data_IF_124909730035
#
_entry.id   IF_124909730035
#
_cell.length_a   1.000
_cell.length_b   1.000
_cell.length_c   1.000
_cell.angle_alpha   90.00
_cell.angle_beta   90.00
_cell.angle_gamma   90.00
#
_symmetry.space_group_name_H-M   'P 1'
#
loop_
_entity.id
_entity.type
_entity.pdbx_description
1 polymer ?
#
# COMPACT_ATOMS: atom_id res chain seq x y z
N UNK A 1 0.42 64.25 -61.24
CA UNK A 1 1.37 63.11 -61.14
C UNK A 1 0.88 62.28 -60.33
N UNK A 2 0.56 60.66 -60.17
CA UNK A 2 0.86 59.60 -59.52
C UNK A 2 0.80 59.50 -58.14
N UNK A 3 -0.56 58.64 -57.72
CA UNK A 3 -0.98 57.85 -56.62
C UNK A 3 -0.07 56.52 -57.21
N UNK A 4 -0.47 55.26 -56.04
CA UNK A 4 -0.88 55.26 -54.84
C UNK A 4 -0.33 54.41 -53.59
N UNK A 5 -1.36 54.08 -52.64
CA UNK A 5 -2.17 53.04 -51.94
C UNK A 5 -0.57 52.88 -50.50
N UNK A 6 -1.21 52.28 -49.61
CA UNK A 6 -2.20 51.91 -48.78
C UNK A 6 -2.36 52.00 -47.48
N UNK A 7 -3.30 51.91 -46.69
CA UNK A 7 -4.39 50.93 -45.58
C UNK A 7 -3.60 50.81 -44.12
N UNK A 8 -3.86 50.24 -43.56
CA UNK A 8 -4.86 50.55 -42.13
C UNK A 8 -4.55 50.00 -40.83
N UNK A 9 -5.19 50.20 -39.92
CA UNK A 9 -6.30 50.40 -39.59
C UNK A 9 -6.55 50.86 -37.98
N UNK A 10 -7.43 51.27 -37.57
CA UNK A 10 -7.67 52.13 -35.95
C UNK A 10 -8.15 50.79 -34.99
N UNK A 11 -7.91 51.03 -33.51
CA UNK A 11 -8.56 49.79 -32.86
C UNK A 11 -9.65 50.55 -32.16
N UNK A 12 -10.37 49.72 -32.06
CA UNK A 12 -11.87 50.13 -31.20
C UNK A 12 -12.18 49.30 -30.12
N UNK A 13 -12.86 49.40 -29.24
CA UNK A 13 -13.00 48.67 -27.79
C UNK A 13 -13.80 47.78 -27.82
N UNK A 14 -13.84 46.42 -27.99
CA UNK A 14 -15.20 45.60 -27.37
C UNK A 14 -14.86 44.82 -26.27
N UNK A 15 -15.85 44.73 -24.98
CA UNK A 15 -15.87 43.65 -24.12
C UNK A 15 -16.13 42.65 -24.33
N UNK A 16 -16.23 41.34 -23.54
CA UNK A 16 -15.93 40.54 -23.52
C UNK A 16 -16.39 40.07 -22.72
N UNK A 17 -17.56 39.79 -22.09
CA UNK A 17 -18.10 39.25 -20.92
C UNK A 17 -18.02 37.50 -20.94
N UNK A 18 -17.39 36.87 -19.51
CA UNK A 18 -17.36 35.71 -19.62
C UNK A 18 -18.32 35.26 -19.08
N UNK A 19 -18.88 33.84 -19.81
CA UNK A 19 -20.43 33.79 -19.70
C UNK A 19 -19.73 32.30 -18.77
N UNK A 20 -19.54 32.69 -17.28
CA UNK A 20 -19.45 31.36 -16.25
C UNK A 20 -20.97 30.36 -16.72
N UNK A 21 -20.86 29.57 -17.29
CA UNK A 21 -21.95 28.59 -17.22
C UNK A 21 -21.61 27.85 -16.26
N UNK A 22 -22.97 28.27 -15.08
CA UNK A 22 -23.14 27.40 -14.19
C UNK A 22 -23.80 26.12 -14.84
N UNK A 23 -23.08 25.19 -14.82
CA UNK A 23 -23.25 23.29 -14.70
C UNK A 23 -24.90 23.15 -14.03
N UNK A 24 -25.93 22.87 -14.65
CA UNK A 24 -27.05 22.92 -13.75
C UNK A 24 -27.08 21.24 -12.72
N UNK A 25 -27.41 21.62 -12.04
CA UNK A 25 -27.96 20.90 -10.57
C UNK A 25 -28.13 18.88 -11.00
N UNK A 26 -28.32 18.90 -12.41
CA UNK A 26 -28.66 18.04 -12.33
C UNK A 26 -27.08 17.38 -13.45
N UNK A 27 -26.42 18.17 -14.08
CA UNK A 27 -24.96 17.40 -14.07
C UNK A 27 -23.99 17.16 -13.40
N UNK A 28 -24.12 17.91 -11.80
CA UNK A 28 -23.71 17.59 -10.74
C UNK A 28 -23.65 16.24 -10.41
N UNK A 29 -25.00 15.94 -10.37
CA UNK A 29 -25.69 14.53 -10.31
C UNK A 29 -25.28 13.46 -11.20
N UNK A 30 -25.19 13.51 -11.96
CA UNK A 30 -24.67 12.80 -13.03
C UNK A 30 -23.15 12.42 -12.89
N UNK A 31 -22.07 13.48 -12.96
CA UNK A 31 -20.65 13.45 -12.75
C UNK A 31 -20.38 12.85 -11.59
N UNK A 32 -21.11 12.65 -10.61
CA UNK A 32 -20.85 12.25 -9.14
C UNK A 32 -21.24 10.78 -9.20
N UNK A 33 -22.24 10.78 -10.06
CA UNK A 33 -22.98 8.93 -10.10
C UNK A 33 -21.67 8.59 -11.23
N UNK A 34 -21.44 8.87 -12.38
CA UNK A 34 -20.52 8.44 -13.10
C UNK A 34 -19.17 8.15 -12.62
N UNK A 35 -18.69 9.15 -11.25
CA UNK A 35 -17.54 8.69 -10.68
C UNK A 35 -17.79 7.43 -9.45
N UNK A 36 -19.21 7.22 -9.21
CA UNK A 36 -19.08 5.96 -8.17
C UNK A 36 -19.31 4.99 -9.37
N UNK A 37 -20.30 4.99 -10.16
CA UNK A 37 -20.03 3.78 -11.04
C UNK A 37 -18.34 3.49 -11.36
N UNK A 38 -18.22 4.20 -11.87
CA UNK A 38 -16.16 3.93 -12.30
C UNK A 38 -15.70 3.43 -11.57
N UNK A 39 -15.59 3.77 -10.43
CA UNK A 39 -14.92 3.49 -9.37
C UNK A 39 -15.40 1.99 -8.98
N UNK A 40 -16.64 1.63 -8.93
CA UNK A 40 -17.57 -0.14 -8.54
C UNK A 40 -16.78 -0.71 -9.66
N UNK A 41 -16.41 -0.24 -10.92
CA UNK A 41 -15.98 -1.04 -12.14
C UNK A 41 -14.40 -1.12 -12.30
N UNK A 42 -13.74 -0.21 -12.31
CA UNK A 42 -12.37 -0.39 -12.04
C UNK A 42 -12.23 -1.44 -10.09
N UNK A 43 -13.05 -1.45 -9.65
CA UNK A 43 -12.59 -2.57 -8.71
C UNK A 43 -12.96 -3.91 -8.62
N UNK A 44 -13.63 -3.61 -9.97
CA UNK A 44 -14.51 -5.16 -10.37
C UNK A 44 -13.27 -5.79 -10.70
N UNK A 45 -12.81 -4.84 -12.08
CA UNK A 45 -12.01 -5.62 -12.78
C UNK A 45 -10.74 -6.44 -12.09
N UNK A 46 -10.19 -5.52 -11.31
CA UNK A 46 -8.96 -5.88 -10.20
C UNK A 46 -9.13 -7.01 -9.40
N UNK A 47 -10.43 -6.95 -8.97
CA UNK A 47 -10.78 -8.65 -8.25
C UNK A 47 -11.02 -9.11 -8.59
N UNK A 48 -10.41 -10.31 -8.94
CA UNK A 48 -11.12 -11.74 -9.34
C UNK A 48 -12.11 -12.42 -7.93
N UNK A 49 -13.31 -12.99 -8.51
CA UNK A 49 -13.56 -13.09 -7.02
C UNK A 49 -13.14 -14.77 -7.14
N UNK A 50 -13.37 -15.34 -5.57
CA UNK A 50 -12.43 -16.25 -5.02
C UNK A 50 -13.41 -17.14 -4.47
N UNK A 51 -13.33 -18.28 -4.49
CA UNK A 51 -14.07 -19.68 -4.69
C UNK A 51 -13.65 -20.14 -2.94
N UNK A 52 -14.87 -19.98 -1.80
CA UNK A 52 -14.35 -20.43 -0.85
C UNK A 52 -14.39 -21.59 -0.25
N UNK A 53 -14.62 -22.76 -1.05
CA UNK A 53 -14.98 -24.07 -0.78
C UNK A 53 -13.01 -24.98 -1.61
N UNK A 54 -12.45 -23.37 -2.19
CA UNK A 54 -11.29 -24.11 -2.64
C UNK A 54 -9.97 -23.51 -1.67
N UNK A 55 -11.02 -22.29 -0.43
CA UNK A 55 -10.13 -22.13 0.62
C UNK A 55 -9.27 -21.01 -0.69
N UNK A 56 -9.41 -20.36 -1.14
CA UNK A 56 -8.75 -19.24 -2.41
C UNK A 56 -8.58 -17.76 -1.23
N UNK A 57 -7.29 -16.99 -1.80
CA UNK A 57 -6.97 -16.35 -0.99
C UNK A 57 -6.49 -15.30 -2.41
N UNK A 58 -6.04 -13.82 -2.46
CA UNK A 58 -5.11 -12.91 -3.85
C UNK A 58 -3.54 -12.70 -2.28
N UNK A 59 -3.03 -12.65 -3.40
CA UNK A 59 -1.42 -12.21 -3.00
C UNK A 59 -0.44 -11.57 -4.23
N UNK A 60 0.10 -10.32 -3.82
CA UNK A 60 0.85 -9.70 -4.30
C UNK A 60 2.25 -10.49 -4.86
N UNK A 61 2.32 -10.69 -6.20
CA UNK A 61 4.27 -10.69 -6.60
C UNK A 61 4.28 -9.22 -6.56
N UNK A 62 5.37 -8.87 -5.91
CA UNK A 62 5.79 -7.37 -5.59
C UNK A 62 7.08 -7.36 -6.84
N UNK A 63 6.92 -6.59 -7.66
CA UNK A 63 8.28 -6.47 -8.58
C UNK A 63 9.31 -5.78 -8.03
N UNK A 64 10.73 -6.35 -8.78
CA UNK A 64 11.85 -5.96 -8.00
C UNK A 64 12.22 -4.56 -8.30
N UNK A 65 12.68 -3.95 -8.41
CA UNK A 65 14.16 -2.55 -8.76
C UNK A 65 15.05 -2.63 -8.00
N UNK A 66 16.24 -1.80 -8.89
CA UNK A 66 17.24 -0.97 -8.53
C UNK A 66 17.18 0.06 -8.03
N UNK A 67 16.16 0.78 -8.03
CA UNK A 67 15.83 2.52 -8.17
C UNK A 67 15.08 2.18 -6.70
N UNK A 68 15.41 2.84 -5.71
CA UNK A 68 14.51 3.08 -4.14
C UNK A 68 13.07 3.62 -4.67
N UNK A 69 13.75 4.72 -5.58
CA UNK A 69 12.23 5.95 -5.94
C UNK A 69 11.54 5.57 -7.12
N UNK A 70 11.63 4.60 -7.76
CA UNK A 70 10.86 4.42 -8.62
C UNK A 70 9.32 4.17 -8.41
N UNK A 71 8.26 3.75 -9.26
CA UNK A 71 6.87 3.20 -8.88
C UNK A 71 6.70 1.91 -8.49
N UNK A 72 6.32 1.53 -7.91
CA UNK A 72 6.06 0.37 -6.70
C UNK A 72 4.67 -0.27 -7.83
N UNK A 73 5.32 -1.25 -8.95
CA UNK A 73 4.56 -2.86 -9.31
C UNK A 73 4.62 -3.76 -8.76
N UNK A 74 2.96 -4.06 -8.87
CA UNK A 74 2.88 -5.47 -7.77
C UNK A 74 1.77 -5.73 -9.03
N UNK A 75 1.51 -7.62 -9.03
CA UNK A 75 0.60 -8.13 -9.67
C UNK A 75 -0.31 -9.19 -8.65
N UNK A 76 -1.37 -8.81 -8.68
CA UNK A 76 -2.23 -9.03 -7.81
C UNK A 76 -2.88 -10.38 -8.59
N UNK A 77 -2.52 -11.82 -8.00
CA UNK A 77 -3.23 -12.75 -8.24
C UNK A 77 -3.91 -13.92 -7.25
N UNK A 78 -5.09 -14.96 -7.45
CA UNK A 78 -5.33 -15.67 -6.60
C UNK A 78 -4.45 -17.63 -6.66
N UNK A 79 -4.46 -17.30 -5.97
CA UNK A 79 -4.35 -19.03 -5.22
C UNK A 79 -4.81 -19.75 -3.96
N UNK A 80 -4.89 -20.80 -4.26
CA UNK A 80 -5.25 -22.09 -2.81
C UNK A 80 -4.81 -22.09 -1.64
N UNK A 81 -5.32 -21.53 0.06
CA UNK A 81 -4.40 -22.03 0.94
C UNK A 81 -3.76 -23.54 0.96
N UNK A 82 -4.27 -24.36 0.50
CA UNK A 82 -4.33 -25.28 0.42
C UNK A 82 -3.33 -25.98 -0.41
N UNK A 83 -2.34 -25.48 -1.54
CA UNK A 83 -1.23 -25.16 -2.10
C UNK A 83 -0.14 -25.08 -1.81
N UNK A 84 -0.24 -24.20 -0.70
CA UNK A 84 0.87 -23.87 0.42
C UNK A 84 1.37 -25.31 1.03
N UNK A 85 -0.16 -25.23 1.77
CA UNK A 85 0.13 -26.67 3.40
C UNK A 85 0.62 -28.23 2.45
N UNK A 86 0.41 -28.06 0.98
CA UNK A 86 0.56 -29.31 0.15
C UNK A 86 1.65 -29.07 -0.48
N UNK A 87 2.72 -28.08 -0.38
CA UNK A 87 4.19 -27.95 -0.89
C UNK A 87 4.49 -27.72 -2.10
N UNK A 88 3.24 -26.84 -3.25
CA UNK A 88 3.79 -25.92 -4.15
C UNK A 88 5.10 -25.33 -3.90
N UNK A 89 6.19 -25.76 -4.68
CA UNK A 89 7.25 -24.91 -4.88
C UNK A 89 7.64 -23.64 -4.95
N UNK A 90 6.39 -23.22 -5.95
CA UNK A 90 6.14 -21.63 -6.17
C UNK A 90 5.46 -20.78 -5.36
N UNK A 91 5.18 -21.65 -4.06
CA UNK A 91 4.73 -20.62 -2.96
C UNK A 91 5.51 -20.73 -1.91
N UNK A 92 6.54 -21.32 -1.90
CA UNK A 92 7.61 -21.55 -0.88
C UNK A 92 8.34 -20.22 0.24
N UNK A 93 8.23 -19.43 -0.86
CA UNK A 93 8.58 -17.74 -0.33
C UNK A 93 7.57 -16.87 -0.15
N UNK A 94 5.95 -17.37 0.04
CA UNK A 94 5.11 -16.51 0.41
C UNK A 94 5.39 -15.90 2.20
N UNK A 95 5.32 -14.67 1.91
CA UNK A 95 5.79 -13.79 3.10
C UNK A 95 4.34 -13.00 3.38
N UNK A 96 3.62 -13.29 4.94
CA UNK A 96 2.62 -12.50 5.35
C UNK A 96 3.10 -11.28 6.15
N UNK A 97 2.55 -10.19 5.80
CA UNK A 97 2.74 -8.63 6.02
C UNK A 97 2.08 -8.69 7.96
N UNK A 98 2.02 -8.52 8.70
CA UNK A 98 1.92 -7.77 9.92
C UNK A 98 2.31 -6.19 10.21
N UNK A 99 1.39 -5.38 10.11
CA UNK A 99 1.88 -4.10 10.51
C UNK A 99 0.48 -3.53 11.22
N UNK A 100 0.42 -1.85 10.95
CA UNK A 100 -0.26 -0.95 11.18
C UNK A 100 -0.67 -0.41 10.11
N UNK A 101 -2.05 0.02 9.82
CA UNK A 101 -2.73 0.63 8.11
C UNK A 101 -1.89 2.30 8.49
N UNK A 102 -1.65 3.06 9.81
CA UNK A 102 -1.53 3.83 10.36
C UNK A 102 -3.29 4.66 10.30
N UNK A 103 -2.70 5.87 10.70
CA UNK A 103 -3.81 7.18 10.33
C UNK A 103 -3.69 8.15 9.63
N UNK A 104 -2.72 8.10 8.44
CA UNK A 104 -2.43 8.64 7.58
C UNK A 104 -3.64 9.46 6.82
N UNK A 105 -4.11 10.18 6.79
CA UNK A 105 -5.14 10.78 5.75
C UNK A 105 -4.20 11.13 4.11
N UNK A 106 -2.95 10.90 4.00
CA UNK A 106 -2.17 11.20 2.83
C UNK A 106 -2.52 9.18 2.62
N UNK A 107 -3.17 9.43 1.75
CA UNK A 107 -2.92 8.05 0.70
C UNK A 107 -1.81 8.64 -0.46
N UNK A 108 -1.21 7.56 -0.63
CA UNK A 108 -0.54 7.54 -2.03
C UNK A 108 -1.02 6.49 -2.73
N UNK A 109 -0.33 6.13 -3.82
CA UNK A 109 -0.40 5.00 -5.19
C UNK A 109 0.91 4.15 -5.43
N UNK A 110 0.04 3.12 -5.62
CA UNK A 110 1.39 1.74 -6.11
C UNK A 110 0.24 1.34 -7.48
N UNK A 111 1.08 0.77 -8.50
CA UNK A 111 0.41 -0.64 -9.26
C UNK A 111 0.37 -1.17 -9.35
N UNK A 112 -1.28 -2.10 -9.39
CA UNK A 112 -1.42 -3.35 -9.31
C UNK A 112 -2.10 -3.84 -10.21
N UNK A 113 -1.71 -4.70 -11.51
CA UNK A 113 -1.94 -5.34 -12.07
C UNK A 113 -2.43 -3.51 -13.36
N UNK A 114 -1.46 -3.28 -12.87
CA UNK A 114 -1.28 -2.12 -14.24
C UNK A 114 -2.57 -0.98 -13.81
N UNK A 115 -3.30 -1.26 -12.53
CA UNK A 115 -4.15 -0.38 -12.29
C UNK A 115 -3.13 0.36 -10.89
N UNK A 116 -3.96 2.23 -10.98
CA UNK A 116 -3.19 2.93 -9.62
C UNK A 116 -4.30 2.83 -8.32
N UNK A 117 -3.86 1.54 -7.63
CA UNK A 117 -4.76 1.34 -6.76
C UNK A 117 -4.18 2.56 -5.25
N UNK A 118 -4.66 3.12 -4.40
CA UNK A 118 -4.40 3.82 -3.15
C UNK A 118 -4.25 2.99 -2.16
N UNK A 119 -3.14 3.52 -1.44
CA UNK A 119 -2.33 3.15 -0.08
C UNK A 119 -1.82 4.17 1.13
N UNK A 120 -1.84 2.93 2.16
CA UNK A 120 -1.47 4.22 3.12
C UNK A 120 0.09 4.26 2.82
N UNK A 121 0.89 5.59 3.36
CA UNK A 121 2.31 5.77 3.23
C UNK A 121 2.98 4.75 3.65
N UNK A 122 2.55 3.97 5.07
CA UNK A 122 3.17 3.03 6.15
C UNK A 122 3.17 1.55 5.18
N UNK A 123 2.16 0.93 4.56
CA UNK A 123 2.43 0.03 3.37
C UNK A 123 3.14 0.31 1.98
N UNK A 124 3.17 1.69 1.88
CA UNK A 124 3.73 1.81 0.57
C UNK A 124 5.28 2.09 1.14
N UNK A 125 5.91 2.64 2.04
CA UNK A 125 7.28 2.38 2.51
C UNK A 125 7.75 1.42 3.03
N UNK A 126 6.61 0.02 3.42
CA UNK A 126 7.07 -0.89 3.61
C UNK A 126 7.31 -1.50 1.92
N UNK A 127 6.83 -1.68 1.30
CA UNK A 127 6.71 -2.39 0.04
C UNK A 127 7.78 -2.22 -0.94
N UNK A 128 8.25 -0.42 -0.49
CA UNK A 128 9.23 0.11 -1.33
C UNK A 128 11.08 0.03 -0.36
N UNK A 129 10.88 -0.52 0.89
CA UNK A 129 11.67 -1.06 1.22
C UNK A 129 12.01 -2.71 1.56
N UNK A 130 10.75 -3.03 0.94
CA UNK A 130 10.94 -4.50 0.77
C UNK A 130 11.31 -5.41 -0.53
N UNK A 131 10.73 -4.47 -1.71
CA UNK A 131 11.56 -4.85 -3.19
C UNK A 131 12.99 -5.21 -2.75
N UNK A 132 13.44 -6.24 -3.37
CA UNK A 132 14.63 -6.77 -4.07
C UNK A 132 15.34 -6.11 -5.15
N UNK A 133 16.08 -6.32 -5.07
CA UNK A 133 17.13 -5.84 -6.46
C UNK A 133 16.47 -6.42 -8.17
N UNK A 134 16.20 -7.60 -8.04
CA UNK A 134 16.71 -8.36 -8.91
C UNK A 134 15.42 -9.43 -9.10
N UNK A 135 14.92 -9.94 -8.11
CA UNK A 135 13.73 -11.10 -7.55
C UNK A 135 12.54 -10.62 -7.32
N UNK A 136 11.25 -11.13 -7.65
CA UNK A 136 9.97 -10.75 -7.34
C UNK A 136 9.58 -10.97 -5.91
N UNK A 137 8.93 -10.60 -5.12
CA UNK A 137 8.47 -10.51 -3.72
C UNK A 137 7.37 -11.25 -3.30
N UNK A 138 7.05 -12.67 -3.17
CA UNK A 138 5.67 -12.83 -3.23
C UNK A 138 5.15 -12.59 -1.68
N UNK A 139 4.32 -11.84 -1.56
CA UNK A 139 3.55 -10.99 -0.31
C UNK A 139 2.56 -11.36 -0.27
N UNK A 140 1.31 -11.88 1.26
CA UNK A 140 0.08 -11.02 1.33
C UNK A 140 0.35 -10.32 2.42
N UNK A 141 -0.96 -9.10 2.13
CA UNK A 141 -1.05 -7.76 2.36
C UNK A 141 -2.62 -7.59 2.49
N UNK A 142 -3.22 -7.56 3.78
CA UNK A 142 -4.44 -7.24 3.44
C UNK A 142 -5.08 -6.35 2.81
N UNK A 143 -4.46 -4.96 3.09
CA UNK A 143 -5.30 -3.72 2.40
C UNK A 143 -4.91 -3.93 0.64
N UNK A 144 -4.63 -5.06 -0.15
CA UNK A 144 -4.20 -4.82 -0.94
C UNK A 144 -4.74 -6.10 -1.55
N UNK A 145 -4.41 -7.51 -1.24
CA UNK A 145 -5.15 -8.89 -1.25
C UNK A 145 -6.89 -9.06 -0.71
N UNK A 146 -7.28 -8.08 0.14
CA UNK A 146 -8.94 -8.28 0.29
C UNK A 146 -9.04 -7.47 -0.33
N UNK A 147 -10.31 -7.08 -1.07
CA UNK A 147 -11.13 -5.75 -1.66
C UNK A 147 -11.69 -5.35 -0.63
N UNK A 148 -10.99 -4.27 -0.09
CA UNK A 148 -11.45 -3.54 0.68
C UNK A 148 -13.12 -2.79 0.77
N UNK A 149 -13.13 -2.46 -0.44
CA UNK A 149 -14.67 -2.16 -0.71
C UNK A 149 -15.66 -2.99 -0.76
N UNK A 150 -15.43 -4.22 -1.02
CA UNK A 150 -16.58 -5.55 -0.38
C UNK A 150 -16.44 -5.96 0.51
N UNK A 151 -17.68 -5.60 1.24
CA UNK A 151 -18.07 -6.49 2.93
C UNK A 151 -18.13 -8.07 2.79
N UNK A 152 -18.15 -8.70 1.47
CA UNK A 152 -18.41 -10.04 1.51
C UNK A 152 -16.90 -10.78 1.12
N UNK A 153 -16.16 -9.84 0.64
CA UNK A 153 -14.88 -10.41 0.73
C UNK A 153 -13.87 -10.01 1.72
N UNK A 154 -13.96 -9.31 2.77
CA UNK A 154 -13.97 -8.93 3.74
C UNK A 154 -14.01 -9.95 4.84
N UNK A 155 -15.52 -10.51 4.85
CA UNK A 155 -15.94 -11.51 5.72
C UNK A 155 -15.53 -12.75 5.18
N UNK A 156 -15.20 -13.12 4.30
CA UNK A 156 -14.41 -14.01 4.14
C UNK A 156 -12.98 -14.45 3.85
N UNK A 157 -12.47 -13.43 3.77
CA UNK A 157 -10.79 -13.29 3.86
C UNK A 157 -10.55 -13.40 5.45
N UNK A 158 -11.11 -12.52 6.32
CA UNK A 158 -10.74 -12.09 7.27
C UNK A 158 -10.52 -12.93 8.13
N UNK A 159 -11.82 -14.16 8.08
CA UNK A 159 -11.64 -15.09 9.35
C UNK A 159 -10.44 -16.33 8.85
N UNK A 160 -9.75 -15.97 7.65
CA UNK A 160 -8.64 -16.84 7.03
C UNK A 160 -7.18 -16.21 7.52
N UNK A 161 -7.02 -15.22 8.18
CA UNK A 161 -5.65 -14.35 8.38
C UNK A 161 -5.11 -15.44 9.49
N UNK A 162 -5.45 -16.44 10.05
CA UNK A 162 -5.00 -17.01 11.57
C UNK A 162 -4.43 -18.06 10.36
N UNK A 163 -5.30 -19.02 9.21
CA UNK A 163 -4.33 -19.65 8.31
C UNK A 163 -3.22 -19.38 7.43
N UNK A 164 -3.44 -18.07 7.25
CA UNK A 164 -2.47 -17.05 6.20
C UNK A 164 -0.91 -17.19 6.54
N UNK A 165 -1.46 -16.33 8.62
CA UNK A 165 0.10 -16.69 9.05
C UNK A 165 0.74 -17.53 9.14
N UNK A 166 -0.55 -18.67 9.89
CA UNK A 166 0.14 -20.16 10.08
C UNK A 166 0.81 -20.90 8.88
N UNK A 167 0.68 -20.58 7.72
CA UNK A 167 0.95 -21.56 6.41
C UNK A 167 1.76 -20.61 5.27
N UNK A 168 2.23 -19.05 5.83
CA UNK A 168 2.98 -18.34 5.18
C UNK A 168 4.26 -18.79 5.34
N UNK A 169 5.54 -18.94 4.71
CA UNK A 169 7.07 -19.39 5.26
C UNK A 169 7.67 -18.40 6.19
N UNK A 170 7.32 -17.44 5.80
CA UNK A 170 7.75 -16.38 6.88
C UNK A 170 6.33 -15.06 7.27
N UNK A 171 6.51 -14.50 8.45
CA UNK A 171 5.84 -13.42 8.76
C UNK A 171 6.51 -12.45 8.99
N UNK A 172 6.41 -11.24 8.64
CA UNK A 172 7.48 -9.86 8.06
C UNK A 172 6.44 -9.02 9.28
N UNK A 173 6.74 -8.85 10.80
CA UNK A 173 6.06 -7.60 11.40
C UNK A 173 7.28 -6.38 10.58
N UNK A 174 6.14 -5.74 10.29
CA UNK A 174 6.64 -4.15 9.91
C UNK A 174 6.12 -2.88 11.25
N UNK A 175 7.45 -2.25 11.96
CA UNK A 175 7.00 -1.46 13.00
C UNK A 175 7.12 -0.09 12.68
N UNK A 176 7.12 0.10 10.84
CA UNK A 176 7.05 1.44 10.42
C UNK A 176 8.79 2.13 10.02
N UNK A 177 9.21 2.97 9.21
CA UNK A 177 10.31 3.23 8.63
C UNK A 177 11.55 3.55 9.71
N UNK A 178 12.72 3.68 9.34
CA UNK A 178 13.19 3.58 10.88
C UNK A 178 13.49 5.67 10.80
N UNK A 179 12.98 5.51 12.66
CA UNK A 179 12.65 7.05 13.14
C UNK A 179 13.31 6.69 14.65
N UNK A 180 13.65 7.76 15.08
CA UNK A 180 13.59 7.51 16.49
C UNK A 180 14.06 6.72 17.28
N UNK A 181 15.62 6.73 16.39
CA UNK A 181 16.52 5.80 16.77
C UNK A 181 16.25 4.60 16.89
N UNK A 182 15.37 3.84 16.02
CA UNK A 182 14.71 2.41 16.02
C UNK A 182 15.81 1.51 15.28
N UNK A 183 17.36 2.22 14.51
CA UNK A 183 18.53 1.48 14.69
C UNK A 183 19.26 0.99 15.67
N UNK A 184 18.93 2.06 17.18
CA UNK A 184 19.87 2.23 18.25
C UNK A 184 18.96 1.12 19.29
N UNK A 185 18.07 1.55 19.12
CA UNK A 185 16.64 0.15 19.85
C UNK A 185 17.27 -1.43 19.07
N UNK A 186 17.18 -1.29 17.63
CA UNK A 186 16.89 -2.70 17.44
C UNK A 186 18.62 -3.70 17.73
N UNK A 187 19.40 -2.34 17.22
CA UNK A 187 21.08 -2.88 17.98
C UNK A 187 21.21 -3.64 19.44
N UNK A 188 20.30 -2.46 20.28
CA UNK A 188 20.47 -2.61 21.76
C UNK A 188 19.72 -4.12 22.31
N UNK A 189 18.39 -4.53 21.24
CA UNK A 189 17.42 -5.61 21.54
C UNK A 189 18.40 -6.89 21.56
N UNK A 190 19.12 -6.64 20.18
CA UNK A 190 20.02 -7.44 19.88
C UNK A 190 20.71 -8.12 20.79
N UNK A 191 21.53 -6.72 21.16
CA UNK A 191 22.92 -7.33 21.97
C UNK A 191 22.06 -7.98 23.53
N UNK A 192 20.67 -7.40 24.06
CA UNK A 192 20.33 -7.85 25.31
C UNK A 192 19.95 -9.54 25.24
N UNK A 193 19.08 -10.03 23.93
CA UNK A 193 18.82 -10.81 23.42
C UNK A 193 20.14 -12.07 23.02
N UNK A 194 21.48 -11.59 23.15
CA UNK A 194 22.41 -12.35 23.14
C UNK A 194 23.37 -12.94 24.58
N UNK A 195 22.53 -12.43 25.91
CA UNK A 195 22.80 -13.00 26.98
C UNK A 195 22.49 -14.63 27.04
N UNK A 196 23.11 -15.11 27.76
CA UNK A 196 22.56 -16.30 28.68
C UNK A 196 21.45 -15.79 29.97
N UNK A 197 20.26 -16.80 29.53
CA UNK A 197 19.55 -16.66 30.80
C UNK A 197 19.66 -16.35 32.25
N UNK A 198 21.12 -16.94 32.84
CA UNK A 198 21.66 -16.66 34.27
C UNK A 198 22.57 -15.43 34.04
N UNK A 199 22.57 -14.92 33.10
CA UNK A 199 23.19 -13.12 33.23
C UNK A 199 22.69 -11.99 33.79
N UNK A 200 23.10 -11.30 34.57
CA UNK A 200 22.75 -10.23 34.84
C UNK A 200 22.35 -9.39 33.81
N UNK A 201 20.74 -8.75 33.72
CA UNK A 201 20.65 -7.55 32.83
C UNK A 201 21.55 -6.07 32.78
N UNK A 202 22.28 -6.03 31.66
CA UNK A 202 22.98 -5.02 31.98
C UNK A 202 22.50 -3.51 32.04
N UNK A 203 23.59 -2.49 32.72
CA UNK A 203 23.12 -1.18 32.76
C UNK A 203 23.25 -0.62 31.36
N UNK A 204 21.92 -0.21 30.87
CA UNK A 204 21.52 0.76 29.31
C UNK A 204 21.82 2.02 29.75
N UNK A 205 22.66 2.66 29.14
CA UNK A 205 22.64 4.26 28.37
C UNK A 205 21.31 4.80 28.53
N UNK A 206 20.89 5.80 29.12
CA UNK A 206 19.84 6.29 28.91
C UNK A 206 19.23 6.84 27.68
N UNK A 207 19.87 6.91 26.47
CA UNK A 207 19.81 6.81 25.19
C UNK A 207 19.04 5.61 24.53
N UNK A 208 19.78 4.43 24.73
CA UNK A 208 19.32 3.06 24.48
C UNK A 208 18.09 3.08 25.05
N UNK A 209 17.60 3.00 26.52
CA UNK A 209 16.58 3.04 27.08
C UNK A 209 15.26 3.84 26.20
N UNK A 210 15.60 5.06 25.64
CA UNK A 210 14.96 6.40 25.40
C UNK A 210 14.83 5.62 23.85
N UNK A 211 15.50 5.01 23.09
CA UNK A 211 15.21 4.20 21.94
C UNK A 211 14.39 3.10 22.03
N UNK A 212 14.72 2.29 22.96
CA UNK A 212 14.02 0.91 23.42
C UNK A 212 11.91 1.45 23.83
N UNK A 213 12.26 2.79 24.75
CA UNK A 213 10.83 3.24 24.94
C UNK A 213 10.28 3.89 23.57
N UNK A 214 10.92 4.53 23.18
CA UNK A 214 9.85 4.92 21.40
C UNK A 214 9.51 3.38 20.65
N UNK A 215 10.13 2.83 20.44
CA UNK A 215 10.25 1.49 19.37
C UNK A 215 9.19 0.77 20.10
N UNK A 216 8.65 0.85 21.75
CA UNK A 216 7.45 -0.16 21.67
C UNK A 216 6.60 0.68 22.00
N UNK A 217 6.63 1.95 22.30
CA UNK A 217 5.48 2.83 22.05
C UNK A 217 4.77 3.10 20.46
N UNK A 218 5.37 2.45 19.31
CA UNK A 218 4.88 2.50 18.09
C UNK A 218 3.60 2.15 18.01
N UNK A 219 2.51 2.44 17.39
CA UNK A 219 0.92 1.57 16.96
C UNK A 219 0.93 0.42 17.27
N UNK A 220 2.20 -0.54 16.25
CA UNK A 220 1.76 -1.79 16.27
C UNK A 220 1.55 -2.08 17.34
N UNK A 221 2.01 -2.22 19.04
CA UNK A 221 2.09 -2.89 19.91
C UNK A 221 0.86 -2.45 20.66
N UNK A 222 -0.03 -1.61 20.34
CA UNK A 222 -1.33 -0.98 21.00
C UNK A 222 -1.97 -1.20 20.46
N UNK A 223 -2.01 -2.16 19.17
CA UNK A 223 -3.35 -2.39 18.27
C UNK A 223 -4.24 -3.53 18.91
N UNK A 224 -5.40 -3.08 19.25
CA UNK A 224 -6.63 -4.02 20.29
C UNK A 224 -7.63 -4.12 18.94
#
# INVERSE_FOLDING_TARGET
>A
MSTPASELMDADSSERAAQTTQKSPTQFVEDDKVRHDAKSESSQVLYEPLSEDRLEIRIIDLEPSTDYHSEIHCRLRKFSLLEVKYGNPSLFCLEALSYTWGNDAALTNVVVNGQRTRTTRNLEAFLRHRRETHEKVILWVDAICINQNDPQDKNSQIPKMNMIYGFASKLTIWLGPDSDDSSLAMETLVKLGCGAPYDKMPLLERNKVTALQKLLTRPWWTRT
#
